data_IF_038232764288
#
_entry.id   IF_038232764288
#
_cell.length_a   1.000
_cell.length_b   1.000
_cell.length_c   1.000
_cell.angle_alpha   90.00
_cell.angle_beta   90.00
_cell.angle_gamma   90.00
#
_symmetry.space_group_name_H-M   'P 1'
#
loop_
_entity.id
_entity.type
_entity.pdbx_description
1 polymer ?
#
# COMPACT_ATOMS: atom_id res chain seq x y z
N UNK A 1 27.32 5.62 5.01
CA UNK A 1 27.23 4.30 3.59
C UNK A 1 28.28 4.56 2.72
N UNK A 2 28.84 3.86 2.33
CA UNK A 2 29.82 4.09 1.37
C UNK A 2 29.17 3.90 -0.25
N UNK A 3 29.25 5.06 -1.05
CA UNK A 3 28.45 4.90 -2.69
C UNK A 3 28.66 3.71 -2.93
N UNK A 4 27.78 3.02 -3.72
CA UNK A 4 27.93 1.87 -4.05
C UNK A 4 28.18 2.25 -5.60
N UNK A 5 29.21 1.60 -6.20
CA UNK A 5 29.89 1.95 -7.75
C UNK A 5 28.95 1.95 -8.73
N UNK A 6 28.67 3.28 -9.44
CA UNK A 6 27.20 3.02 -10.12
C UNK A 6 28.01 2.46 -11.88
N UNK A 7 28.60 1.22 -12.09
CA UNK A 7 29.65 1.18 -13.01
C UNK A 7 28.26 0.28 -13.86
N UNK A 8 27.43 -0.47 -13.32
CA UNK A 8 26.25 -0.76 -14.48
C UNK A 8 25.11 -0.02 -15.09
N UNK A 9 24.64 0.42 -16.29
CA UNK A 9 23.86 0.95 -17.29
C UNK A 9 22.25 0.59 -16.12
N UNK A 10 21.98 2.22 -15.74
CA UNK A 10 20.51 1.77 -14.91
C UNK A 10 19.74 0.87 -15.92
N UNK A 11 18.60 0.13 -15.47
CA UNK A 11 17.79 -0.85 -16.35
C UNK A 11 16.51 0.49 -16.54
N UNK A 12 15.95 0.14 -18.09
CA UNK A 12 14.37 1.07 -18.39
C UNK A 12 13.34 0.34 -18.37
N UNK A 13 12.58 1.25 -17.93
CA UNK A 13 11.36 0.77 -18.39
C UNK A 13 10.28 1.51 -19.15
N UNK A 14 10.80 2.35 -20.00
CA UNK A 14 10.51 3.24 -21.22
C UNK A 14 9.52 4.10 -20.34
N UNK A 15 8.59 4.80 -21.31
CA UNK A 15 7.32 5.28 -21.13
C UNK A 15 6.62 4.81 -19.55
N UNK A 16 6.55 5.52 -18.39
CA UNK A 16 6.08 5.16 -17.40
C UNK A 16 4.71 6.39 -16.92
N UNK A 17 3.28 5.89 -16.67
CA UNK A 17 2.68 6.73 -15.95
C UNK A 17 2.38 5.80 -14.92
N UNK A 18 2.84 6.46 -13.67
CA UNK A 18 2.01 6.64 -12.05
C UNK A 18 1.29 7.06 -11.85
N UNK A 19 -0.56 6.15 -11.72
CA UNK A 19 -1.68 6.87 -11.32
C UNK A 19 -1.94 6.96 -10.14
N UNK A 20 -1.93 7.87 -9.50
CA UNK A 20 -1.87 7.88 -8.18
C UNK A 20 -0.81 8.61 -7.41
N UNK A 21 0.27 8.73 -8.36
CA UNK A 21 1.80 9.38 -8.12
C UNK A 21 1.79 10.45 -7.78
N UNK A 22 1.02 11.70 -6.86
CA UNK A 22 1.08 12.70 -6.11
C UNK A 22 -0.01 12.08 -4.67
N UNK A 23 -0.33 10.63 -4.33
CA UNK A 23 -0.19 9.59 -3.35
C UNK A 23 0.79 9.57 -2.15
N UNK A 24 0.35 8.83 -1.13
CA UNK A 24 1.40 8.81 -0.27
C UNK A 24 2.56 7.53 -1.02
N UNK A 25 1.81 6.48 -2.09
CA UNK A 25 2.69 5.31 -2.30
C UNK A 25 3.36 5.85 -3.66
N UNK A 26 2.09 6.26 -4.15
CA UNK A 26 2.43 6.99 -5.55
C UNK A 26 4.04 7.65 -5.99
N UNK A 27 4.24 8.51 -4.70
CA UNK A 27 4.84 9.60 -4.96
C UNK A 27 6.22 8.79 -4.47
N UNK A 28 6.26 7.94 -3.79
CA UNK A 28 7.77 7.17 -3.27
C UNK A 28 8.01 6.10 -4.59
N UNK A 29 6.93 5.80 -5.15
CA UNK A 29 7.44 5.32 -6.30
C UNK A 29 8.20 6.10 -7.56
N UNK A 30 7.50 7.17 -7.72
CA UNK A 30 8.04 8.34 -8.72
C UNK A 30 9.16 8.15 -8.61
N UNK A 31 9.80 8.86 -7.03
CA UNK A 31 11.31 8.83 -6.00
C UNK A 31 11.76 8.17 -6.71
N UNK A 32 11.75 6.91 -6.51
CA UNK A 32 12.70 5.49 -6.65
C UNK A 32 13.04 5.52 -7.80
N UNK A 33 11.70 5.24 -8.78
CA UNK A 33 11.94 5.33 -10.50
C UNK A 33 12.33 6.11 -10.83
N UNK A 34 12.64 7.59 -10.19
CA UNK A 34 13.53 8.58 -10.77
C UNK A 34 15.10 8.29 -10.78
N UNK A 35 15.24 7.55 -9.71
CA UNK A 35 16.80 7.65 -8.79
C UNK A 35 17.48 6.48 -9.49
N UNK A 36 16.48 5.44 -9.74
CA UNK A 36 17.08 4.05 -10.01
C UNK A 36 17.19 3.58 -11.48
N UNK A 37 15.65 4.30 -12.42
CA UNK A 37 15.63 3.29 -13.36
C UNK A 37 16.23 4.85 -14.58
N UNK A 38 16.17 4.51 -15.99
CA UNK A 38 16.19 5.62 -17.34
C UNK A 38 15.12 5.34 -17.82
N UNK A 39 13.77 6.20 -17.40
CA UNK A 39 12.65 6.14 -17.60
C UNK A 39 11.63 7.70 -17.99
N UNK A 40 11.22 7.47 -19.12
CA UNK A 40 10.43 8.68 -19.21
C UNK A 40 8.88 8.51 -17.90
N UNK A 41 8.95 9.54 -16.94
CA UNK A 41 8.38 9.35 -16.09
C UNK A 41 6.81 10.63 -16.16
N UNK A 42 5.78 9.86 -16.50
CA UNK A 42 4.52 10.73 -15.89
C UNK A 42 3.73 10.21 -15.00
N UNK A 43 3.25 11.44 -14.06
CA UNK A 43 2.15 11.36 -13.09
C UNK A 43 0.73 11.45 -13.29
N UNK A 44 0.00 10.85 -13.38
CA UNK A 44 -1.46 11.11 -13.32
C UNK A 44 -2.07 11.03 -11.85
N UNK A 45 -2.77 12.41 -11.35
CA UNK A 45 -3.85 12.00 -10.15
C UNK A 45 -5.15 12.91 -10.67
N UNK A 46 -5.78 13.03 -9.30
CA UNK A 46 -6.88 13.83 -9.52
C UNK A 46 -6.25 15.21 -9.64
N UNK A 47 -5.31 15.13 -8.42
CA UNK A 47 -4.64 16.61 -8.49
C UNK A 47 -3.02 16.91 -7.69
N UNK A 48 -2.51 17.39 -8.90
CA UNK A 48 -0.46 17.33 -9.08
C UNK A 48 -0.21 18.35 -8.19
N UNK A 49 -0.87 19.26 -7.45
CA UNK A 49 -0.46 20.17 -6.56
C UNK A 49 0.39 19.83 -5.32
N UNK A 50 0.14 18.78 -5.38
CA UNK A 50 1.34 18.48 -3.77
C UNK A 50 1.80 16.87 -3.99
N UNK A 51 3.27 16.88 -3.49
CA UNK A 51 4.22 15.72 -3.48
C UNK A 51 4.74 15.49 -5.02
N UNK A 52 4.88 16.68 -5.72
CA UNK A 52 5.46 17.13 -6.79
C UNK A 52 7.13 16.31 -6.34
N UNK A 53 7.44 15.74 -7.34
CA UNK A 53 9.23 15.60 -7.86
C UNK A 53 10.22 16.46 -8.22
N UNK A 54 10.93 17.74 -7.80
CA UNK A 54 11.34 18.54 -7.99
C UNK A 54 11.77 18.70 -9.37
N UNK A 55 12.23 17.17 -9.79
CA UNK A 55 12.75 17.18 -11.18
C UNK A 55 11.68 17.49 -12.23
N UNK A 56 12.24 18.58 -13.38
CA UNK A 56 11.49 19.08 -14.26
C UNK A 56 11.87 17.57 -15.84
N UNK A 57 12.04 16.97 -15.63
CA UNK A 57 11.96 16.03 -16.79
C UNK A 57 10.27 14.76 -16.30
N UNK A 58 10.19 15.27 -15.09
CA UNK A 58 8.54 14.30 -14.81
C UNK A 58 7.27 15.24 -15.14
N UNK A 59 6.41 14.78 -16.12
CA UNK A 59 5.10 15.07 -16.47
C UNK A 59 4.25 14.62 -15.97
N UNK A 60 3.53 15.92 -15.30
CA UNK A 60 2.19 15.62 -14.29
C UNK A 60 1.29 15.90 -15.13
N UNK A 61 0.06 15.35 -14.72
CA UNK A 61 -1.49 15.55 -15.76
C UNK A 61 -2.19 15.34 -14.54
N UNK A 62 -3.49 16.08 -14.50
CA UNK A 62 -4.39 16.46 -13.61
C UNK A 62 -5.65 14.94 -14.59
N UNK A 63 -6.34 14.33 -13.67
CA UNK A 63 -7.11 13.65 -14.57
C UNK A 63 -8.08 12.75 -13.33
N UNK A 64 -9.22 12.22 -13.91
CA UNK A 64 -10.33 11.36 -13.16
C UNK A 64 -10.22 10.20 -13.72
N UNK A 65 -9.77 9.04 -13.09
CA UNK A 65 -9.85 7.48 -13.52
C UNK A 65 -10.92 7.07 -13.83
N UNK A 66 -12.25 7.55 -12.95
CA UNK A 66 -13.42 7.51 -13.03
C UNK A 66 -14.20 7.64 -14.47
N UNK A 67 -13.41 8.46 -15.44
CA UNK A 67 -13.49 8.81 -16.73
C UNK A 67 -12.47 8.80 -18.05
N UNK A 68 -12.90 7.45 -18.68
CA UNK A 68 -11.98 7.17 -19.86
C UNK A 68 -11.92 8.26 -20.84
N UNK A 69 -12.90 9.16 -21.31
CA UNK A 69 -12.18 10.35 -21.42
C UNK A 69 -11.51 11.13 -21.45
N UNK A 70 -11.32 11.27 -20.26
CA UNK A 70 -10.14 12.14 -19.42
C UNK A 70 -8.93 10.97 -19.55
N UNK A 71 -9.18 9.99 -19.42
CA UNK A 71 -7.81 8.87 -19.49
C UNK A 71 -7.20 9.34 -20.77
N UNK A 72 -8.01 8.90 -21.91
CA UNK A 72 -7.56 8.16 -23.16
C UNK A 72 -6.49 9.58 -23.89
N UNK A 73 -6.86 10.76 -24.12
CA UNK A 73 -5.94 11.84 -24.35
C UNK A 73 -4.69 11.72 -23.71
N UNK A 74 -4.79 11.55 -22.07
CA UNK A 74 -2.89 11.56 -21.54
C UNK A 74 -2.43 10.31 -22.06
N UNK A 75 -3.16 8.83 -21.70
CA UNK A 75 -2.49 8.16 -22.38
C UNK A 75 -1.72 8.19 -24.11
N UNK A 76 -2.23 8.65 -24.69
CA UNK A 76 -1.99 8.89 -26.41
C UNK A 76 -0.48 10.07 -26.30
N UNK A 77 -1.13 10.90 -25.33
CA UNK A 77 0.28 11.96 -25.43
C UNK A 77 1.66 10.97 -24.27
N UNK A 78 1.06 10.45 -23.46
CA UNK A 78 2.19 10.15 -22.91
C UNK A 78 3.16 9.13 -23.23
N UNK A 79 1.87 8.33 -24.05
CA UNK A 79 2.67 6.96 -24.84
C UNK A 79 2.85 5.68 -24.09
N UNK A 80 2.55 5.79 -22.96
CA UNK A 80 3.33 4.88 -21.99
C UNK A 80 3.24 2.82 -22.32
N UNK A 81 4.87 2.29 -22.06
CA UNK A 81 4.99 1.18 -21.97
C UNK A 81 4.40 0.26 -20.61
N UNK A 82 4.21 0.97 -19.45
CA UNK A 82 4.16 0.48 -17.71
C UNK A 82 3.05 1.25 -17.90
N UNK A 83 1.78 1.13 -16.72
CA UNK A 83 1.06 1.61 -16.00
C UNK A 83 0.92 1.17 -15.02
N UNK A 84 1.69 1.87 -13.70
CA UNK A 84 1.46 1.44 -12.47
C UNK A 84 -0.04 2.55 -11.71
N UNK A 85 -0.67 1.57 -10.94
CA UNK A 85 -1.84 1.75 -10.92
C UNK A 85 -1.91 1.80 -9.55
N UNK A 86 -2.01 2.94 -8.49
CA UNK A 86 -1.90 3.33 -7.04
C UNK A 86 -2.75 3.87 -6.50
N UNK A 87 -3.75 4.48 -7.26
CA UNK A 87 -4.99 5.39 -6.91
C UNK A 87 -6.13 4.76 -6.50
N UNK A 88 -6.36 5.13 -4.81
CA UNK A 88 -7.21 4.80 -4.50
C UNK A 88 -7.71 5.77 -2.75
N UNK A 89 -9.22 5.76 -2.87
CA UNK A 89 -9.45 6.73 -2.26
C UNK A 89 -8.84 6.27 -0.56
N UNK A 90 -8.69 7.49 0.26
CA UNK A 90 -8.37 7.55 1.54
C UNK A 90 -9.41 6.72 2.33
N UNK A 91 -8.63 5.81 3.13
CA UNK A 91 -9.38 4.92 4.22
C UNK A 91 -9.98 5.67 5.28
N UNK A 92 -9.55 7.01 5.46
CA UNK A 92 -10.53 7.88 6.14
C UNK A 92 -11.37 9.16 5.61
N UNK A 93 -12.80 9.20 5.88
CA UNK A 93 -13.68 9.86 5.37
C UNK A 93 -14.23 9.26 4.00
N UNK A 94 -14.16 8.39 3.11
CA UNK A 94 -14.63 7.71 1.76
C UNK A 94 -15.75 6.96 2.08
N UNK A 95 -17.07 7.28 1.84
CA UNK A 95 -18.06 6.06 1.55
C UNK A 95 -17.97 5.08 0.62
N UNK A 96 -18.99 4.31 1.49
CA UNK A 96 -19.25 3.29 0.28
C UNK A 96 -19.09 3.39 -1.46
N UNK A 97 -19.64 4.34 -1.87
CA UNK A 97 -19.87 4.48 -3.41
C UNK A 97 -18.89 5.19 -4.12
N UNK A 98 -18.04 6.37 -3.18
CA UNK A 98 -16.58 6.39 -3.47
C UNK A 98 -15.85 5.26 -4.10
N UNK A 99 -15.18 4.15 -2.84
CA UNK A 99 -14.70 3.28 -2.76
C UNK A 99 -15.28 2.29 -4.00
N UNK A 100 -16.24 2.31 -4.21
CA UNK A 100 -16.58 1.20 -5.61
C UNK A 100 -16.67 2.15 -6.78
N UNK A 101 -16.67 3.26 -7.03
CA UNK A 101 -16.91 4.31 -8.24
C UNK A 101 -14.74 4.29 -8.37
N UNK A 102 -14.04 4.56 -7.69
CA UNK A 102 -12.89 4.82 -7.44
C UNK A 102 -12.40 3.26 -7.57
N UNK A 103 -12.24 2.70 -6.84
CA UNK A 103 -11.29 1.21 -7.02
C UNK A 103 -11.74 0.39 -7.91
N UNK A 104 -13.49 0.31 -8.30
CA UNK A 104 -13.71 -0.76 -9.05
C UNK A 104 -13.81 -0.15 -10.63
N UNK A 105 -15.06 1.07 -10.28
CA UNK A 105 -15.11 1.80 -11.91
C UNK A 105 -13.91 2.53 -12.32
N UNK A 106 -13.05 3.06 -11.51
CA UNK A 106 -11.63 3.79 -12.37
C UNK A 106 -10.84 2.94 -12.53
N UNK A 107 -10.48 1.94 -12.49
CA UNK A 107 -9.97 0.26 -12.32
C UNK A 107 -10.10 0.02 -13.76
N UNK A 108 -11.59 -0.13 -14.00
CA UNK A 108 -12.09 -0.38 -15.41
C UNK A 108 -11.53 -0.08 -16.51
N UNK A 109 -12.38 1.73 -16.26
CA UNK A 109 -11.05 2.68 -16.75
C UNK A 109 -9.99 2.72 -17.15
N UNK A 110 -9.20 2.39 -16.27
CA UNK A 110 -7.56 2.40 -16.50
C UNK A 110 -7.00 1.22 -17.37
N UNK A 111 -7.61 -0.04 -17.45
CA UNK A 111 -7.56 -1.22 -18.02
C UNK A 111 -8.52 -0.91 -19.60
N UNK A 112 -9.33 -0.28 -19.58
CA UNK A 112 -9.68 -0.14 -21.00
C UNK A 112 -8.87 1.23 -21.91
N UNK A 113 -8.22 1.89 -20.90
CA UNK A 113 -7.24 3.08 -21.59
C UNK A 113 -6.31 2.24 -22.15
N UNK A 114 -5.54 1.07 -21.08
CA UNK A 114 -4.09 0.65 -21.41
C UNK A 114 -4.50 -0.38 -22.61
N UNK A 115 -5.80 -1.09 -22.93
CA UNK A 115 -6.02 -1.78 -24.16
C UNK A 115 -6.14 -0.77 -24.98
N UNK A 116 -6.75 0.92 -25.06
CA UNK A 116 -7.23 0.87 -26.15
C UNK A 116 -5.53 1.46 -26.69
N UNK A 117 -5.01 1.98 -26.08
CA UNK A 117 -3.45 2.93 -26.48
C UNK A 117 -2.36 1.83 -26.63
N UNK A 118 -2.47 0.51 -26.48
CA UNK A 118 -1.35 -0.60 -26.48
C UNK A 118 -0.07 -0.58 -25.55
N UNK A 119 -0.49 -0.39 -23.89
CA UNK A 119 0.39 -0.31 -23.03
C UNK A 119 0.43 -1.93 -23.00
N UNK A 120 1.91 -2.07 -22.71
CA UNK A 120 2.31 -3.17 -22.26
C UNK A 120 2.33 -3.97 -21.19
N UNK A 121 2.22 -3.12 -19.89
CA UNK A 121 2.46 -3.95 -18.82
C UNK A 121 1.51 -2.55 -17.77
N UNK A 122 0.65 -3.90 -16.92
CA UNK A 122 0.02 -2.74 -15.72
C UNK A 122 0.19 -3.48 -14.40
N UNK A 123 0.54 -3.30 -13.81
CA UNK A 123 1.18 -3.38 -12.25
C UNK A 123 -0.15 -2.41 -11.52
N UNK A 124 -0.86 -3.27 -11.24
CA UNK A 124 -2.05 -2.82 -9.61
C UNK A 124 -1.59 -2.89 -8.17
N UNK A 125 -1.84 -2.12 -7.43
CA UNK A 125 -2.05 -1.64 -5.85
C UNK A 125 -3.06 -2.83 -5.41
N UNK A 126 -3.12 -3.62 -5.14
CA UNK A 126 -4.30 -4.40 -4.33
C UNK A 126 -4.06 -4.41 -2.96
N UNK A 127 -4.59 -5.01 -1.68
CA UNK A 127 -4.12 -5.15 -0.44
C UNK A 127 -3.85 -6.26 -0.09
N UNK A 128 -3.18 -6.90 1.20
CA UNK A 128 -3.43 -7.96 1.69
C UNK A 128 -4.74 -8.28 2.54
N UNK A 129 -5.39 -7.04 2.79
CA UNK A 129 -6.96 -7.30 3.16
C UNK A 129 -7.75 -8.13 2.25
N UNK A 130 -7.23 -8.46 1.00
CA UNK A 130 -8.49 -9.29 -0.18
C UNK A 130 -8.48 -10.27 0.84
N UNK A 131 -7.64 -10.79 1.38
CA UNK A 131 -7.78 -12.57 1.90
C UNK A 131 -8.69 -12.69 3.51
N UNK A 132 -8.41 -11.58 4.33
CA UNK A 132 -8.78 -11.44 5.44
C UNK A 132 -10.49 -10.56 6.02
N UNK A 133 -11.16 -11.94 6.55
CA UNK A 133 -12.53 -11.56 6.94
C UNK A 133 -12.97 -10.62 8.13
N UNK A 134 -11.18 -10.51 8.83
CA UNK A 134 -11.48 -9.75 9.99
C UNK A 134 -11.38 -10.35 10.95
N UNK A 135 -11.92 -11.43 11.18
CA UNK A 135 -12.31 -12.17 12.22
C UNK A 135 -11.40 -13.28 12.26
N UNK A 136 -10.57 -14.34 11.61
CA UNK A 136 -9.66 -15.26 11.59
C UNK A 136 -8.49 -14.88 11.65
N UNK A 137 -7.46 -15.49 12.09
CA UNK A 137 -5.75 -15.28 12.10
C UNK A 137 -5.20 -15.31 10.58
N UNK A 138 -4.39 -14.85 10.21
CA UNK A 138 -4.10 -14.99 9.09
C UNK A 138 -2.60 -15.41 9.46
N UNK A 139 -2.21 -16.71 9.58
CA UNK A 139 -0.85 -16.93 10.00
C UNK A 139 0.09 -17.56 8.81
N UNK A 140 1.30 -17.12 7.94
CA UNK A 140 1.87 -17.22 7.23
C UNK A 140 0.97 -17.26 5.90
N UNK A 141 0.21 -16.16 5.59
CA UNK A 141 -0.81 -16.66 4.60
C UNK A 141 -0.25 -16.48 3.48
N UNK A 142 -0.32 -17.03 2.16
CA UNK A 142 0.27 -17.02 0.76
C UNK A 142 -0.93 -16.69 0.22
N UNK A 143 -0.09 -16.42 -1.55
CA UNK A 143 -1.62 -16.34 -2.76
C UNK A 143 -2.13 -17.60 -2.28
N UNK A 144 -2.63 -18.54 -2.21
CA UNK A 144 -3.09 -20.31 -2.07
C UNK A 144 -4.23 -19.66 -0.92
N UNK A 145 -4.15 -18.50 -0.05
CA UNK A 145 -5.76 -18.64 0.30
C UNK A 145 -5.95 -17.91 -0.25
N UNK A 146 -7.73 -18.05 -0.38
CA UNK A 146 -8.86 -17.64 -0.83
C UNK A 146 -9.10 -16.05 -0.46
N UNK A 147 -9.30 -15.52 -1.48
CA UNK A 147 -9.98 -14.11 -1.82
C UNK A 147 -11.16 -14.06 -0.83
N UNK A 148 -11.40 -13.09 0.09
CA UNK A 148 -12.90 -13.56 0.79
C UNK A 148 -14.11 -12.67 -0.03
N UNK A 149 -15.27 -13.52 -0.26
CA UNK A 149 -16.22 -13.12 -1.39
C UNK A 149 -16.93 -12.06 -0.38
N UNK A 150 -17.41 -11.23 -1.71
CA UNK A 150 -18.02 -9.92 -0.85
C UNK A 150 -19.07 -10.21 -0.15
N UNK A 151 -19.94 -11.19 0.11
CA UNK A 151 -21.01 -11.62 0.81
C UNK A 151 -20.50 -11.77 2.67
N UNK A 152 -18.77 -12.11 2.09
CA UNK A 152 -18.53 -12.34 3.88
C UNK A 152 -17.40 -11.44 4.52
N UNK A 153 -17.23 -10.56 3.22
CA UNK A 153 -16.38 -9.64 3.46
C UNK A 153 -16.90 -8.58 4.36
N UNK A 154 -16.09 -8.49 5.19
CA UNK A 154 -16.65 -7.21 6.76
C UNK A 154 -16.60 -5.95 6.32
N UNK A 155 -15.23 -5.36 5.19
CA UNK A 155 -14.48 -4.40 5.08
C UNK A 155 -15.23 -3.79 3.77
N UNK A 156 -16.08 -2.90 3.10
CA UNK A 156 -16.37 -2.26 1.88
C UNK A 156 -15.23 -1.94 1.26
N UNK A 157 -13.95 -1.68 1.79
CA UNK A 157 -12.84 -1.23 0.70
C UNK A 157 -12.15 -2.65 0.73
N UNK A 158 -11.95 -3.68 1.43
CA UNK A 158 -11.38 -4.64 0.77
C UNK A 158 -12.83 -5.64 -0.05
N UNK A 159 -13.46 -5.46 -0.05
CA UNK A 159 -14.00 -6.14 -1.15
C UNK A 159 -13.97 -5.17 -2.46
N UNK A 160 -13.72 -3.83 -2.71
CA UNK A 160 -13.67 -3.23 -3.68
C UNK A 160 -12.41 -3.67 -4.30
N UNK A 161 -11.49 -3.59 -3.49
CA UNK A 161 -9.71 -4.20 -3.79
C UNK A 161 -9.67 -4.84 -3.69
N UNK A 162 -10.48 -6.13 -4.15
CA UNK A 162 -10.31 -8.02 -4.40
C UNK A 162 -11.43 -7.36 -6.02
N UNK A 163 -12.40 -7.20 -5.95
CA UNK A 163 -13.32 -7.05 -7.17
C UNK A 163 -11.97 -6.38 -8.35
N UNK A 164 -11.55 -5.20 -7.75
CA UNK A 164 -10.49 -4.63 -8.49
C UNK A 164 -9.37 -5.62 -9.57
N UNK A 165 -9.05 -6.19 -8.24
CA UNK A 165 -7.54 -7.13 -8.78
C UNK A 165 -8.26 -8.48 -9.23
N UNK A 166 -9.79 -8.60 -9.30
CA UNK A 166 -10.16 -9.40 -10.44
C UNK A 166 -10.53 -9.03 -12.04
N UNK A 167 -10.20 -7.86 -11.95
CA UNK A 167 -10.57 -7.22 -13.09
C UNK A 167 -9.05 -7.26 -13.78
N UNK A 168 -8.54 -6.83 -12.83
CA UNK A 168 -6.80 -6.76 -13.55
C UNK A 168 -6.31 -7.67 -13.75
N UNK A 169 -6.31 -8.72 -13.17
CA UNK A 169 -5.83 -10.25 -13.65
C UNK A 169 -7.02 -11.11 -14.67
N UNK A 170 -8.56 -10.66 -14.69
CA UNK A 170 -8.88 -10.78 -15.83
C UNK A 170 -8.22 -10.00 -17.52
N UNK A 171 -8.15 -9.01 -17.09
CA UNK A 171 -7.51 -7.83 -18.33
C UNK A 171 -6.06 -9.03 -18.22
N UNK A 172 -5.16 -9.71 -18.51
CA UNK A 172 -4.17 -10.21 -18.87
C UNK A 172 -4.17 -11.23 -19.78
N UNK A 173 -3.60 -10.24 -20.79
CA UNK A 173 -3.61 -11.36 -22.56
C UNK A 173 -5.07 -11.45 -22.51
N UNK A 174 -6.11 -10.87 -22.42
CA UNK A 174 -7.49 -11.26 -22.71
C UNK A 174 -7.64 -10.90 -24.15
N UNK A 175 -8.51 -11.48 -24.87
CA UNK A 175 -8.64 -11.68 -26.49
C UNK A 175 -8.43 -10.22 -27.00
N UNK A 176 -9.17 -9.09 -26.12
CA UNK A 176 -9.18 -8.06 -26.83
C UNK A 176 -7.92 -7.16 -26.73
N UNK A 177 -6.96 -7.60 -25.60
CA UNK A 177 -5.63 -7.29 -25.87
C UNK A 177 -4.74 -8.29 -25.24
N UNK A 178 -4.30 -9.17 -25.95
CA UNK A 178 -3.66 -10.15 -26.10
C UNK A 178 -1.91 -9.97 -25.34
N UNK A 179 -1.72 -8.58 -25.88
CA UNK A 179 -0.03 -8.67 -25.41
C UNK A 179 -0.34 -7.35 -24.49
N UNK A 180 -1.47 -7.28 -24.01
CA UNK A 180 -1.13 -6.56 -22.05
C UNK A 180 -0.96 -7.69 -21.36
N UNK A 181 -0.22 -7.72 -20.53
CA UNK A 181 0.23 -7.78 -19.47
C UNK A 181 -0.04 -7.22 -17.85
N UNK A 182 -0.79 -7.75 -16.87
CA UNK A 182 -0.70 -7.40 -15.74
C UNK A 182 -0.49 -8.16 -14.51
N UNK A 183 -0.48 -7.47 -13.56
CA UNK A 183 0.13 -8.28 -12.48
C UNK A 183 -0.60 -7.33 -10.86
N UNK A 184 -1.05 -8.03 -10.18
CA UNK A 184 -1.64 -7.22 -9.01
C UNK A 184 -0.42 -7.33 -7.71
N UNK A 185 -0.28 -6.08 -6.72
CA UNK A 185 0.69 -6.45 -5.89
C UNK A 185 -0.50 -5.79 -4.37
N UNK A 186 -0.01 -7.43 -3.36
CA UNK A 186 -1.07 -7.26 -1.84
C UNK A 186 -0.39 -6.46 -0.61
N UNK A 187 0.07 -5.61 -0.90
CA UNK A 187 0.76 -5.25 0.68
C UNK A 187 0.16 -4.96 1.45
N UNK A 188 0.65 -5.64 2.42
CA UNK A 188 0.47 -5.35 4.21
C UNK A 188 0.52 -4.02 4.57
N UNK A 189 0.48 -3.85 5.67
CA UNK A 189 0.00 -2.41 6.25
C UNK A 189 0.94 -1.88 6.14
N UNK A 190 0.83 -0.35 5.18
CA UNK A 190 1.66 0.28 4.51
C UNK A 190 2.28 1.65 5.52
N UNK A 191 3.44 1.69 5.93
CA UNK A 191 3.69 2.72 7.12
C UNK A 191 4.97 3.56 6.18
N UNK A 192 5.11 4.90 6.50
CA UNK A 192 6.56 5.49 5.79
C UNK A 192 6.18 7.29 5.84
N UNK A 193 7.16 7.68 5.29
CA UNK A 193 7.42 9.10 4.96
C UNK A 193 5.94 10.00 4.44
N UNK A 194 5.23 10.42 4.81
CA UNK A 194 3.87 11.06 4.53
C UNK A 194 2.35 9.92 4.65
N UNK A 195 2.91 9.04 5.84
CA UNK A 195 1.87 8.24 5.70
C UNK A 195 0.68 8.89 6.72
N UNK A 196 -0.62 8.81 6.92
CA UNK A 196 -1.82 9.61 7.14
C UNK A 196 -2.24 8.55 8.33
N UNK A 197 -1.84 6.95 8.32
CA UNK A 197 -2.91 6.10 8.68
C UNK A 197 -2.73 5.38 9.39
N UNK A 198 -1.25 4.87 9.98
CA UNK A 198 -0.49 4.50 10.49
C UNK A 198 0.46 5.16 11.95
N UNK A 199 1.20 5.59 11.30
CA UNK A 199 2.35 6.24 11.79
C UNK A 199 1.84 7.41 12.73
N UNK A 200 1.13 8.08 12.64
CA UNK A 200 0.37 9.45 12.89
C UNK A 200 -0.25 9.03 14.31
N UNK A 201 -1.53 8.25 14.17
CA UNK A 201 -1.80 7.78 15.08
C UNK A 201 -1.18 7.11 16.49
N UNK A 202 -0.51 6.30 16.09
CA UNK A 202 0.59 5.61 17.10
C UNK A 202 1.44 6.19 17.70
N UNK A 203 2.38 7.78 17.25
CA UNK A 203 3.23 8.81 17.30
C UNK A 203 2.30 9.78 18.70
N UNK A 204 0.86 9.96 18.66
CA UNK A 204 -0.19 10.52 18.69
C UNK A 204 -0.64 10.07 19.92
N UNK A 205 -0.62 8.31 20.62
CA UNK A 205 -0.38 7.75 21.74
C UNK A 205 0.61 8.00 22.50
N UNK A 206 1.81 8.23 22.20
CA UNK A 206 2.71 8.59 23.54
C UNK A 206 2.48 10.41 23.65
N UNK A 207 2.34 11.32 22.49
CA UNK A 207 2.18 12.52 22.82
C UNK A 207 1.32 12.95 23.89
N UNK A 208 0.48 12.16 23.62
CA UNK A 208 -0.94 12.01 24.71
C UNK A 208 -0.67 11.50 25.88
N UNK A 209 0.63 11.03 25.86
CA UNK A 209 0.88 10.24 27.45
C UNK A 209 -0.64 8.53 27.47
N UNK A 210 -0.88 8.37 26.85
CA UNK A 210 -1.46 7.12 27.01
C UNK A 210 -1.31 6.02 26.32
N UNK A 211 0.63 5.82 26.84
CA UNK A 211 1.09 4.32 26.57
C UNK A 211 1.14 3.36 27.29
N UNK A 212 -0.14 3.90 28.47
CA UNK A 212 -0.10 2.97 30.04
C UNK A 212 -1.23 1.72 29.78
N UNK A 213 -1.64 1.54 28.34
CA UNK A 213 -2.59 0.20 27.96
C UNK A 213 -2.63 -0.49 27.36
N UNK A 214 -2.44 -1.42 26.70
CA UNK A 214 -2.29 -2.75 25.66
C UNK A 214 -3.53 -3.38 25.90
N UNK A 215 -3.86 -3.71 24.65
CA UNK A 215 -4.96 -4.53 24.27
C UNK A 215 -4.21 -6.22 23.78
N UNK A 216 -4.58 -7.27 24.68
CA UNK A 216 -3.89 -8.45 24.61
C UNK A 216 -2.96 -8.42 24.53
N UNK A 217 -2.33 -9.49 25.09
CA UNK A 217 -1.49 -9.83 25.84
C UNK A 217 -0.02 -10.09 24.79
N UNK A 218 -0.05 -9.41 23.56
CA UNK A 218 1.18 -9.09 22.86
C UNK A 218 1.66 -10.71 21.96
N UNK A 219 1.27 -11.06 22.13
CA UNK A 219 1.47 -12.96 21.04
C UNK A 219 1.01 -12.82 19.55
N UNK A 220 0.68 -12.29 19.53
CA UNK A 220 -0.04 -12.05 17.73
C UNK A 220 1.13 -11.53 16.85
N UNK A 221 2.04 -11.88 15.94
CA UNK A 221 2.37 -11.55 14.65
C UNK A 221 1.68 -10.50 14.04
N UNK A 222 2.14 -9.63 13.23
CA UNK A 222 1.74 -8.90 12.40
C UNK A 222 2.56 -8.18 11.26
N UNK A 223 2.06 -7.69 10.14
CA UNK A 223 3.15 -7.40 8.82
C UNK A 223 2.71 -6.31 8.61
N UNK A 224 4.33 -5.33 9.38
CA UNK A 224 4.16 -3.85 8.40
C UNK A 224 5.18 -3.56 7.51
N UNK A 225 4.72 -3.03 6.60
CA UNK A 225 5.35 -2.84 4.94
C UNK A 225 6.27 -1.11 5.39
N UNK A 226 7.66 -1.15 5.07
CA UNK A 226 7.85 0.10 5.07
C UNK A 226 7.48 0.43 3.77
N UNK A 227 6.99 1.77 3.23
CA UNK A 227 6.63 2.19 1.75
C UNK A 227 7.45 2.36 0.53
N UNK A 228 8.73 2.47 1.10
CA UNK A 228 9.95 2.14 0.00
C UNK A 228 9.90 0.50 -0.75
N UNK A 229 10.02 0.12 0.30
CA UNK A 229 9.40 -1.59 0.16
C UNK A 229 8.52 -1.89 -0.94
N UNK A 230 7.10 -1.34 -0.32
CA UNK A 230 6.32 -1.71 -1.62
C UNK A 230 6.73 -0.92 -2.94
N UNK A 231 7.11 0.34 -2.81
CA UNK A 231 7.53 0.74 -4.08
C UNK A 231 8.58 -0.01 -4.82
N UNK A 232 9.44 -0.47 -4.52
CA UNK A 232 10.12 -1.56 -5.43
C UNK A 232 9.84 -2.59 -5.57
N UNK A 233 9.31 -3.42 -4.97
CA UNK A 233 8.09 -4.38 -5.52
C UNK A 233 7.27 -4.04 -6.96
N UNK A 234 6.82 -3.05 -6.67
CA UNK A 234 6.36 -2.25 -7.97
C UNK A 234 7.30 -2.13 -9.11
N UNK A 235 8.56 -1.73 -9.04
CA UNK A 235 9.29 -1.61 -10.25
C UNK A 235 9.79 -3.06 -10.49
N UNK A 236 10.01 -3.53 -9.48
CA UNK A 236 10.30 -4.78 -10.11
C UNK A 236 9.57 -5.84 -10.84
N UNK A 237 8.24 -5.55 -10.43
CA UNK A 237 7.00 -6.01 -11.10
C UNK A 237 6.91 -5.72 -12.67
N UNK A 238 7.04 -4.21 -12.84
CA UNK A 238 7.11 -3.53 -13.90
C UNK A 238 8.35 -3.94 -15.02
N UNK A 239 9.57 -4.22 -14.41
CA UNK A 239 10.34 -4.73 -15.12
C UNK A 239 10.12 -6.31 -15.31
N UNK A 240 9.81 -6.99 -14.40
CA UNK A 240 9.43 -8.39 -14.99
C UNK A 240 8.25 -8.41 -16.05
N UNK A 241 7.10 -7.66 -15.89
CA UNK A 241 5.95 -7.97 -16.64
C UNK A 241 6.74 -7.63 -18.53
N UNK A 242 7.42 -6.42 -18.16
CA UNK A 242 8.49 -6.16 -19.42
C UNK A 242 9.36 -7.03 -20.59
N UNK A 243 9.97 -7.87 -19.37
CA UNK A 243 10.80 -8.92 -19.40
C UNK A 243 10.44 -10.12 -20.82
N UNK A 244 8.94 -10.06 -19.71
CA UNK A 244 7.91 -11.47 -20.49
C UNK A 244 7.35 -11.15 -21.33
N UNK A 245 7.32 -9.81 -21.76
CA UNK A 245 6.70 -9.25 -22.75
C UNK A 245 7.92 -9.22 -24.50
N UNK A 246 8.52 -8.94 -24.25
CA UNK A 246 9.62 -9.93 -25.05
C UNK A 246 10.03 -11.20 -25.29
N UNK A 247 9.05 -12.23 -24.59
CA UNK A 247 9.92 -13.40 -25.05
C UNK A 247 8.86 -13.95 -25.95
N UNK A 248 9.07 -14.48 -26.88
CA UNK A 248 8.10 -15.20 -27.57
C UNK A 248 6.83 -16.57 -27.26
N UNK A 249 6.90 -16.82 -26.31
CA UNK A 249 6.44 -17.99 -25.63
C UNK A 249 6.12 -17.50 -24.27
N UNK A 250 5.04 -17.77 -23.46
CA UNK A 250 4.64 -17.43 -22.18
C UNK A 250 6.11 -18.30 -21.03
N UNK A 251 5.94 -17.88 -19.79
CA UNK A 251 6.89 -18.03 -19.06
C UNK A 251 6.16 -19.59 -18.29
N UNK A 252 6.79 -20.57 -18.04
CA UNK A 252 6.35 -21.63 -17.48
C UNK A 252 5.33 -21.04 -16.09
N UNK A 253 4.65 -21.76 -15.62
CA UNK A 253 3.63 -21.37 -14.37
C UNK A 253 4.29 -21.20 -13.14
N UNK A 254 5.82 -21.97 -12.66
CA UNK A 254 5.97 -21.63 -11.69
C UNK A 254 7.37 -20.20 -11.35
N UNK A 255 7.28 -19.50 -13.10
CA UNK A 255 8.31 -18.62 -13.48
C UNK A 255 7.48 -17.52 -13.43
N UNK A 256 6.22 -18.10 -13.70
CA UNK A 256 4.74 -16.22 -14.30
C UNK A 256 4.67 -15.31 -13.34
N UNK A 257 4.92 -14.52 -13.78
CA UNK A 257 4.53 -12.91 -13.26
C UNK A 257 3.29 -12.63 -13.66
N UNK A 258 3.19 -12.41 -15.07
CA UNK A 258 1.82 -11.94 -15.98
C UNK A 258 0.60 -12.94 -15.44
N UNK A 259 -0.59 -12.00 -15.12
CA UNK A 259 -1.99 -12.51 -14.59
C UNK A 259 -1.95 -13.34 -13.09
N UNK A 260 -0.84 -12.81 -12.14
CA UNK A 260 -0.05 -13.55 -10.83
C UNK A 260 -0.71 -12.35 -9.65
N UNK A 261 -1.06 -12.42 -8.51
CA UNK A 261 -0.92 -11.61 -7.48
C UNK A 261 0.28 -12.05 -6.74
N UNK A 262 0.91 -11.04 -5.88
CA UNK A 262 1.97 -10.90 -4.78
C UNK A 262 2.08 -10.12 -3.57
N UNK A 263 1.91 -10.96 -2.63
CA UNK A 263 2.10 -10.07 -1.46
C UNK A 263 2.98 -9.85 -1.22
N UNK A 264 3.51 -8.70 -0.50
CA UNK A 264 4.90 -7.87 -0.54
C UNK A 264 4.24 -7.44 1.08
N UNK A 265 5.55 -7.66 2.01
CA UNK A 265 5.57 -7.42 3.22
C UNK A 265 7.32 -6.59 3.25
N UNK A 266 7.51 -6.28 4.66
CA UNK A 266 8.77 -6.26 5.46
C UNK A 266 9.74 -7.70 5.36
N UNK A 267 9.04 -8.90 5.38
CA UNK A 267 9.71 -10.16 5.40
C UNK A 267 10.21 -10.17 6.61
N UNK A 268 10.04 -9.53 7.78
CA UNK A 268 10.20 -9.21 9.38
C UNK A 268 8.51 -9.41 10.36
N UNK A 269 7.97 -10.42 10.35
CA UNK A 269 6.90 -10.36 11.46
C UNK A 269 7.27 -9.82 12.40
N UNK A 270 6.72 -8.89 13.41
CA UNK A 270 6.92 -8.57 14.63
C UNK A 270 5.10 -8.34 15.58
N UNK A 271 5.32 -8.59 16.54
CA UNK A 271 4.44 -8.32 17.49
C UNK A 271 3.68 -7.19 18.13
N UNK A 272 2.40 -7.11 17.60
CA UNK A 272 1.75 -5.81 17.29
C UNK A 272 2.33 -4.66 18.29
N UNK A 273 2.39 -4.89 19.43
CA UNK A 273 2.72 -3.83 20.28
C UNK A 273 4.54 -3.50 20.45
N UNK A 274 4.90 -4.72 19.76
CA UNK A 274 6.53 -4.02 19.57
C UNK A 274 6.57 -3.56 19.21
N UNK A 275 5.89 -2.98 17.74
CA UNK A 275 6.12 -2.13 16.62
C UNK A 275 5.58 -1.10 16.70
N UNK A 276 4.28 -0.66 17.97
CA UNK A 276 4.01 0.21 18.66
C UNK A 276 4.66 0.95 18.99
N UNK A 277 5.87 0.37 20.25
CA UNK A 277 6.63 0.37 21.41
C UNK A 277 8.15 0.70 20.03
N UNK A 278 8.81 0.26 19.17
CA UNK A 278 9.61 1.31 18.91
C UNK A 278 9.07 2.20 17.86
N UNK A 279 8.18 2.77 17.29
CA UNK A 279 7.72 3.34 16.86
C UNK A 279 7.82 4.59 18.54
N UNK A 280 6.99 4.21 19.07
CA UNK A 280 7.26 5.35 20.42
C UNK A 280 8.70 5.45 20.81
N UNK A 281 9.34 4.76 20.82
CA UNK A 281 10.91 4.84 21.11
C UNK A 281 11.74 5.70 20.54
N UNK A 282 11.21 5.45 18.92
CA UNK A 282 12.01 6.63 18.40
C UNK A 282 11.18 7.89 17.95
N UNK A 283 10.49 8.22 18.65
CA UNK A 283 9.39 9.38 18.74
C UNK A 283 9.66 9.88 20.29
N UNK A 284 10.93 9.09 21.00
CA UNK A 284 11.88 10.23 22.13
C UNK A 284 10.68 9.38 23.40
N UNK A 285 10.46 8.09 23.62
CA UNK A 285 9.80 7.71 24.80
C UNK A 285 11.08 7.03 24.79
N UNK A 286 10.68 7.62 26.85
CA UNK A 286 12.24 6.32 27.69
C UNK A 286 11.20 5.09 28.49
N UNK A 287 9.83 5.53 28.24
CA UNK A 287 9.30 3.97 29.02
C UNK A 287 9.01 2.35 28.46
N UNK A 288 9.94 2.30 29.59
CA UNK A 288 9.25 0.31 29.04
C UNK A 288 8.07 -0.04 29.27
N UNK A 289 7.62 -1.49 29.47
CA UNK A 289 6.23 -1.82 29.91
C UNK A 289 6.12 -2.10 31.24
N UNK A 290 6.85 -1.70 32.00
CA UNK A 290 6.55 -1.78 33.88
C UNK A 290 5.36 -1.22 34.01
N UNK A 291 5.14 0.13 33.55
CA UNK A 291 3.96 0.36 33.48
C UNK A 291 2.31 0.44 32.62
N UNK A 292 2.23 -0.81 31.71
CA UNK A 292 1.48 -0.85 31.13
C UNK A 292 0.43 -1.72 31.52
N UNK A 293 -0.96 -1.74 31.90
CA UNK A 293 -2.06 -2.59 32.09
C UNK A 293 -2.34 -3.13 30.52
N UNK A 294 -2.57 -4.34 30.61
CA UNK A 294 -3.02 -5.55 30.12
C UNK A 294 -4.14 -5.52 29.63
N UNK A 295 -5.12 -5.33 28.84
CA UNK A 295 -6.81 -5.76 28.76
C UNK A 295 -6.48 -6.79 27.95
N UNK A 296 -7.30 -7.82 28.52
CA UNK A 296 -6.97 -9.13 27.76
C UNK A 296 -8.32 -9.37 26.27
N UNK A 297 -7.95 -9.84 25.22
CA UNK A 297 -8.60 -10.14 24.47
C UNK A 297 -10.63 -9.57 24.17
N UNK A 298 -10.71 -10.76 25.37
CA UNK A 298 -12.59 -10.55 25.69
C UNK A 298 -12.46 -9.65 26.61
N UNK A 299 -12.28 -9.12 27.29
CA UNK A 299 -12.43 -8.33 28.18
C UNK A 299 -12.66 -6.46 27.27
N UNK A 300 -11.69 -7.30 26.39
CA UNK A 300 -11.21 -5.44 25.55
C UNK A 300 -13.06 -5.68 24.54
N UNK A 301 -12.90 -6.85 24.27
CA UNK A 301 -14.50 -6.85 23.30
C UNK A 301 -15.49 -6.46 23.99
N UNK A 302 -15.99 -6.97 25.13
CA UNK A 302 -16.87 -6.31 26.31
C UNK A 302 -16.94 -4.77 26.16
N UNK A 303 -16.03 -4.48 26.70
CA UNK A 303 -15.82 -2.84 26.55
C UNK A 303 -16.61 -2.20 25.49
N UNK A 304 -15.71 -2.65 24.17
CA UNK A 304 -15.90 -2.20 23.25
C UNK A 304 -17.32 -1.78 22.77
N UNK A 305 -17.60 -3.29 22.76
CA UNK A 305 -19.67 -3.50 22.58
C UNK A 305 -20.07 -2.26 23.71
N UNK A 306 -19.97 -2.65 25.05
CA UNK A 306 -20.45 -1.18 25.86
C UNK A 306 -19.96 -0.01 25.53
N UNK A 307 -19.58 0.55 25.07
CA UNK A 307 -18.80 1.81 24.41
C UNK A 307 -19.74 2.08 22.79
N UNK A 308 -19.77 0.81 22.21
CA UNK A 308 -20.45 1.11 21.22
C UNK A 308 -21.51 1.68 20.84
N UNK A 309 -22.27 0.66 21.57
CA UNK A 309 -23.89 1.12 22.21
C UNK A 309 -24.10 2.50 22.78
N UNK A 310 -23.15 2.21 23.80
CA UNK A 310 -23.70 3.44 24.64
C UNK A 310 -23.52 4.94 23.81
N UNK A 311 -22.62 4.96 23.11
CA UNK A 311 -21.71 6.35 22.37
C UNK A 311 -22.77 6.26 21.03
N UNK A 312 -23.25 4.74 20.07
CA UNK A 312 -24.76 4.92 19.86
C UNK A 312 -25.60 6.23 19.95
N UNK A 313 -26.30 5.46 21.51
CA UNK A 313 -27.49 6.30 21.93
C UNK A 313 -27.05 7.78 22.15
N UNK A 314 -25.73 8.61 22.00
CA UNK A 314 -25.37 9.73 22.11
C UNK A 314 -24.80 10.34 20.57
N UNK A 315 -25.28 9.51 19.47
CA UNK A 315 -24.60 9.98 18.08
C UNK A 315 -22.49 10.18 18.03
N UNK A 316 -22.16 9.83 19.03
CA UNK A 316 -20.42 10.24 19.06
C UNK A 316 -20.36 8.98 18.62
N UNK A 317 -18.40 9.10 18.36
CA UNK A 317 -18.02 8.03 17.78
C UNK A 317 -17.29 7.14 18.89
N UNK A 318 -17.10 5.86 19.29
CA UNK A 318 -16.70 5.68 20.63
C UNK A 318 -15.06 5.71 20.53
N UNK A 319 -14.41 5.98 21.41
CA UNK A 319 -12.89 5.98 21.94
C UNK A 319 -12.20 4.63 21.38
N UNK A 320 -12.69 3.29 21.58
CA UNK A 320 -12.50 1.70 21.97
C UNK A 320 -13.71 1.14 20.57
N UNK A 321 -13.39 0.67 20.06
CA UNK A 321 -14.29 -0.73 19.08
C UNK A 321 -13.82 -1.81 19.17
N UNK A 322 -14.75 -2.64 19.18
CA UNK A 322 -14.73 -4.09 18.60
C UNK A 322 -13.58 -4.30 17.64
N UNK A 323 -13.60 -3.64 16.68
CA UNK A 323 -12.53 -3.56 15.61
C UNK A 323 -11.34 -3.41 15.79
N UNK A 324 -11.03 -2.45 16.81
CA UNK A 324 -9.91 -1.85 17.25
C UNK A 324 -8.91 -3.01 17.90
N UNK A 325 -10.05 -3.22 19.04
CA UNK A 325 -9.65 -4.36 19.83
C UNK A 325 -9.29 -6.11 18.65
N UNK A 326 -10.10 -6.86 17.69
CA UNK A 326 -9.88 -7.29 16.92
C UNK A 326 -8.40 -7.17 16.41
N UNK A 327 -8.48 -6.14 15.26
CA UNK A 327 -6.98 -6.03 14.44
C UNK A 327 -5.84 -5.42 15.44
N UNK A 328 -5.68 -5.12 16.88
CA UNK A 328 -4.54 -5.30 17.51
C UNK A 328 -4.22 -6.76 17.97
N UNK A 329 -5.27 -7.56 17.65
CA UNK A 329 -5.23 -9.20 18.65
C UNK A 329 -4.88 -9.94 17.78
N UNK A 330 -5.17 -9.77 16.40
CA UNK A 330 -4.95 -10.67 15.74
C UNK A 330 -3.90 -11.25 15.36
N UNK A 331 -3.84 -12.52 14.69
CA UNK A 331 -2.44 -12.72 14.21
C UNK A 331 -2.66 -12.19 12.78
N UNK A 332 -1.59 -11.60 11.99
CA UNK A 332 -1.78 -11.46 10.51
C UNK A 332 -0.43 -11.04 10.09
N UNK A 333 0.20 -12.17 9.81
CA UNK A 333 1.44 -11.90 8.70
C UNK A 333 1.30 -12.94 7.60
N UNK A 334 2.37 -12.46 6.40
CA UNK A 334 2.34 -13.38 5.23
C UNK A 334 3.29 -13.54 4.31
N UNK A 335 3.25 -14.81 3.98
CA UNK A 335 5.11 -15.24 2.69
C UNK A 335 4.94 -14.53 1.67
N UNK A 336 6.04 -13.94 1.73
CA UNK A 336 6.55 -13.51 0.37
C UNK A 336 7.53 -14.19 -0.09
N UNK A 337 6.98 -15.01 -0.08
CA UNK A 337 7.94 -16.15 -0.73
C UNK A 337 8.22 -16.22 -2.43
N UNK A 338 6.67 -16.26 -2.80
CA UNK A 338 6.41 -16.35 -4.32
C UNK A 338 7.24 -14.80 -4.93
N UNK A 339 6.90 -13.64 -4.38
CA UNK A 339 7.61 -12.02 -4.65
C UNK A 339 9.04 -12.76 -4.78
N UNK A 340 9.99 -13.49 -3.69
CA UNK A 340 10.98 -13.04 -4.04
C UNK A 340 11.42 -13.92 -5.20
N UNK A 341 10.86 -15.14 -5.16
CA UNK A 341 11.66 -16.21 -6.34
C UNK A 341 10.97 -16.01 -8.16
N UNK A 342 9.95 -14.77 -7.87
CA UNK A 342 9.49 -14.33 -9.18
C UNK A 342 9.98 -13.08 -9.58
N UNK A 343 9.66 -12.72 -8.38
CA UNK A 343 10.39 -10.95 -8.82
C UNK A 343 11.85 -10.14 -8.71
N UNK A 344 12.26 -11.73 -7.68
CA UNK A 344 13.59 -10.94 -7.04
C UNK A 344 13.26 -9.97 -6.42
N UNK A 345 12.09 -10.34 -5.51
CA UNK A 345 11.53 -9.52 -3.95
C UNK A 345 12.86 -9.34 -3.27
N UNK A 346 13.39 -8.42 -2.30
CA UNK A 346 14.18 -7.77 -1.22
C UNK A 346 13.99 -6.45 -0.60
N UNK A 347 13.58 -6.51 0.56
CA UNK A 347 13.40 -5.26 1.31
C UNK A 347 14.20 -4.62 1.02
N UNK A 348 14.70 -3.22 0.95
CA UNK A 348 15.38 -2.52 0.74
C UNK A 348 16.03 -1.49 1.87
N UNK A 349 14.71 -1.81 3.23
CA UNK A 349 14.87 -1.22 4.34
C UNK A 349 14.34 -1.97 5.60
N UNK A 350 15.60 -2.63 6.54
CA UNK A 350 14.44 -2.73 7.34
C UNK A 350 13.57 -2.48 8.12
N UNK A 351 12.85 -3.15 9.39
CA UNK A 351 11.93 -2.33 9.86
C UNK A 351 11.66 -1.41 10.67
N UNK A 352 13.45 -1.78 10.80
CA UNK A 352 13.60 -0.65 12.51
C UNK A 352 14.21 0.65 11.60
N UNK A 353 15.24 0.62 10.48
CA UNK A 353 15.21 1.39 9.98
C UNK A 353 14.14 2.79 9.37
N UNK A 354 13.02 1.59 8.55
CA UNK A 354 11.84 2.28 8.18
C UNK A 354 11.52 2.78 9.18
N UNK A 355 10.95 2.13 10.59
CA UNK A 355 10.73 3.22 11.54
C UNK A 355 11.61 4.43 11.86
N UNK A 356 12.40 4.05 11.93
CA UNK A 356 13.49 5.74 12.45
C UNK A 356 13.52 6.77 11.71
N UNK A 357 13.33 6.43 10.30
CA UNK A 357 12.85 7.47 9.00
C UNK A 357 11.81 7.85 8.99
N UNK A 358 10.74 7.38 9.13
CA UNK A 358 8.58 7.72 8.94
C UNK A 358 9.17 8.42 10.64
N UNK A 359 9.56 8.21 11.55
CA UNK A 359 9.15 9.01 12.96
C UNK A 359 9.98 10.23 12.59
N UNK A 360 11.42 10.14 11.67
CA UNK A 360 11.86 11.57 11.83
C UNK A 360 11.43 12.16 10.87
N UNK A 361 10.41 11.87 9.67
CA UNK A 361 9.98 12.81 9.02
C UNK A 361 8.89 13.42 9.56
N UNK A 362 8.14 12.81 10.54
CA UNK A 362 7.37 13.23 11.21
C UNK A 362 7.76 14.45 12.16
N UNK A 363 8.67 13.72 13.16
CA UNK A 363 8.92 14.80 14.01
C UNK A 363 9.57 16.04 13.33
N UNK A 364 10.42 16.22 11.92
CA UNK A 364 10.80 17.34 11.14
C UNK A 364 9.67 18.37 11.07
N UNK A 365 8.44 17.45 10.27
CA UNK A 365 7.41 18.27 9.73
C UNK A 365 6.90 19.21 10.95
N UNK A 366 7.00 18.65 11.70
CA UNK A 366 6.09 19.22 13.54
C UNK A 366 6.76 20.57 13.79
N UNK A 367 8.55 20.27 13.31
CA UNK A 367 9.39 21.55 13.89
C UNK A 367 8.89 22.45 13.00
N UNK A 368 8.91 22.39 11.43
CA UNK A 368 8.42 23.43 10.31
C UNK A 368 7.37 23.74 10.29
N UNK A 369 6.04 22.83 11.29
CA UNK A 369 5.13 23.73 11.31
C UNK A 369 4.78 24.90 12.81
N UNK A 370 5.78 23.99 13.61
CA UNK A 370 5.63 24.60 14.73
C UNK A 370 6.40 26.62 14.52
N UNK A 371 7.42 26.70 13.64
CA UNK A 371 8.28 27.37 13.23
C UNK A 371 7.26 28.26 12.36
N UNK A 372 6.27 28.15 11.61
CA UNK A 372 5.58 28.74 10.46
C UNK A 372 4.57 29.37 11.25
N UNK A 373 4.30 28.96 12.56
CA UNK A 373 2.98 29.19 13.54
C UNK A 373 3.28 30.44 14.51
N UNK A 374 4.43 30.29 14.59
CA UNK A 374 5.88 31.43 15.65
C UNK A 374 6.20 32.94 14.56
N UNK A 375 5.73 32.82 13.75
CA UNK A 375 6.10 33.85 12.78
C UNK A 375 4.92 34.68 12.42
#
# INVERSE_FOLDING_TARGET
>A
MAPIPSSAPKKSLGNVIVIGGCGFLGHHIVNLLHDTYTSQISVLDLHTSRNRHSSPSITYYDGDITSLSSLIPIFEKAKPDVVIHTASPNLMGANNDLYYKVNVEGTKCVIEACQKTGVKALVYTSSASVISDTINDLVNADERWPVIPAKAQAEYYSTTKAQAEALVLAANRSPTAPKLLTCSLRPAGIFGEGDVQLIPPIINVHRTNRTGFQLGENNNLFDFTYVLNVAHAHLLAAFALLQTYKLATAPLDHERVDGEAFFVTNDEPVYFWDFARAVWKAAGSDKGTEHVWVIGRDMGMSIGAILEWGMWIVGKTPKLTRRQVRYSTMTRYYDCGKAKRRLGYTPLVCLQDGITKAVGWFEEQRIREGEKKGQ
#
